data_IF_068316273325
#
_entry.id   IF_068316273325
#
_cell.length_a   1.000
_cell.length_b   1.000
_cell.length_c   1.000
_cell.angle_alpha   90.00
_cell.angle_beta   90.00
_cell.angle_gamma   90.00
#
_symmetry.space_group_name_H-M   'P 1'
#
loop_
_entity.id
_entity.type
_entity.pdbx_description
1 polymer ?
#
# COMPACT_ATOMS: atom_id res chain seq x y z
N UNK A 1 25.11 17.84 -7.09
CA UNK A 1 23.03 18.26 -6.98
C UNK A 1 22.29 17.10 -6.60
N UNK A 2 22.62 16.14 -6.98
CA UNK A 2 21.48 14.85 -6.68
C UNK A 2 21.74 14.56 -5.46
N UNK A 3 22.54 14.95 -4.63
CA UNK A 3 22.99 14.26 -3.38
C UNK A 3 21.98 15.13 -2.44
N UNK A 4 22.06 16.12 -2.52
CA UNK A 4 21.64 17.44 -1.79
C UNK A 4 19.96 17.10 -1.91
N UNK A 5 19.47 16.81 -3.24
CA UNK A 5 17.64 16.87 -3.36
C UNK A 5 17.55 15.13 -2.84
N UNK A 6 18.28 14.29 -2.95
CA UNK A 6 17.88 13.26 -1.74
C UNK A 6 17.83 13.37 -0.32
N UNK A 7 18.53 14.28 0.16
CA UNK A 7 18.76 14.28 1.41
C UNK A 7 17.50 15.14 1.58
N UNK A 8 17.01 16.28 0.83
CA UNK A 8 16.29 16.90 1.54
C UNK A 8 14.29 16.11 1.40
N UNK A 9 14.39 15.16 0.25
CA UNK A 9 13.30 14.14 0.30
C UNK A 9 13.54 13.34 1.40
N UNK A 10 14.74 13.07 1.63
CA UNK A 10 14.88 12.14 3.10
C UNK A 10 13.93 12.48 4.01
N UNK A 11 14.73 14.57 4.34
CA UNK A 11 14.04 14.87 5.40
C UNK A 11 12.47 14.75 5.66
N UNK A 12 12.17 15.25 4.17
CA UNK A 12 10.65 15.48 4.21
C UNK A 12 9.77 14.38 4.32
N UNK A 13 10.32 13.27 3.84
CA UNK A 13 9.85 11.80 4.20
C UNK A 13 9.98 11.46 5.65
N UNK A 14 11.00 11.84 6.55
CA UNK A 14 10.75 11.63 7.54
C UNK A 14 10.00 11.98 8.39
N UNK A 15 9.91 13.42 8.18
CA UNK A 15 8.85 14.14 8.90
C UNK A 15 7.61 13.85 8.35
N UNK A 16 7.09 13.48 7.41
CA UNK A 16 5.79 12.87 7.48
C UNK A 16 5.50 11.64 8.19
N UNK A 17 6.63 10.69 8.07
CA UNK A 17 6.55 9.81 8.74
C UNK A 17 6.18 10.04 10.60
N UNK A 18 6.64 11.13 10.50
CA UNK A 18 6.48 11.11 12.25
C UNK A 18 5.33 12.01 12.30
N UNK A 19 4.78 12.41 11.76
CA UNK A 19 3.46 12.68 11.43
C UNK A 19 2.50 11.87 11.50
N UNK A 20 2.76 11.15 10.96
CA UNK A 20 1.99 9.82 10.72
C UNK A 20 1.93 9.06 12.13
N UNK A 21 2.72 8.42 12.79
CA UNK A 21 3.10 8.25 13.74
C UNK A 21 2.52 8.41 14.77
N UNK A 22 1.72 9.96 15.29
CA UNK A 22 1.47 10.47 15.70
C UNK A 22 0.12 10.48 15.74
N UNK A 23 -0.47 10.91 14.22
CA UNK A 23 -1.79 10.48 14.01
C UNK A 23 -2.46 9.33 14.07
N UNK A 24 -1.82 7.91 14.23
CA UNK A 24 -1.99 6.71 14.22
C UNK A 24 -2.48 5.84 13.08
N UNK A 25 -2.20 4.38 12.98
CA UNK A 25 -2.95 4.46 11.99
C UNK A 25 -3.83 4.34 11.00
N UNK A 26 -5.32 4.97 11.85
CA UNK A 26 -6.24 5.09 11.40
C UNK A 26 -6.35 6.57 10.32
N UNK A 27 -5.97 7.57 10.98
CA UNK A 27 -5.99 8.95 10.65
C UNK A 27 -4.78 8.83 9.36
N UNK A 28 -4.05 8.45 9.51
CA UNK A 28 -2.85 8.75 8.93
C UNK A 28 -3.09 8.13 7.26
N UNK A 29 -3.61 6.91 7.68
CA UNK A 29 -3.69 6.36 6.15
C UNK A 29 -4.91 6.79 5.20
N UNK A 30 -5.83 7.78 6.09
CA UNK A 30 -7.30 8.40 5.45
C UNK A 30 -6.89 9.60 5.36
N UNK A 31 -5.39 10.15 6.06
CA UNK A 31 -5.30 11.32 5.57
C UNK A 31 -3.85 11.41 4.38
N UNK A 32 -3.10 10.16 3.86
CA UNK A 32 -2.00 9.68 3.01
C UNK A 32 -3.09 9.65 1.64
N UNK A 33 -4.33 8.43 1.81
CA UNK A 33 -5.38 8.44 0.57
C UNK A 33 -5.94 9.88 0.07
N UNK A 34 -6.19 10.74 0.77
CA UNK A 34 -6.48 12.02 0.05
C UNK A 34 -5.53 12.62 -0.19
N UNK A 35 -4.29 12.88 0.55
CA UNK A 35 -3.45 13.32 -0.24
C UNK A 35 -2.92 13.14 -1.35
N UNK A 36 -2.56 11.88 -1.81
CA UNK A 36 -2.40 10.60 -3.29
C UNK A 36 -3.29 10.98 -4.18
N UNK A 37 -4.48 11.16 -3.79
CA UNK A 37 -5.48 11.00 -4.31
C UNK A 37 -4.98 12.80 -5.49
N UNK A 38 -4.68 13.53 -4.98
CA UNK A 38 -4.85 15.27 -5.17
C UNK A 38 -3.02 15.13 -5.94
N UNK A 39 -2.39 14.82 -5.28
CA UNK A 39 -1.24 15.13 -5.83
C UNK A 39 -0.05 13.61 -6.75
N UNK A 40 -0.62 12.03 -6.72
CA UNK A 40 -0.36 11.58 -7.22
C UNK A 40 -0.14 11.27 -8.86
N UNK A 41 -1.29 11.94 -9.81
CA UNK A 41 -1.22 12.47 -10.89
C UNK A 41 -0.41 13.41 -11.36
N UNK A 42 0.85 13.70 -10.48
CA UNK A 42 1.69 14.63 -10.95
C UNK A 42 2.73 13.93 -10.83
N UNK A 43 2.36 12.17 -10.45
CA UNK A 43 4.09 11.41 -10.31
C UNK A 43 4.29 10.62 -11.78
N UNK A 44 2.54 10.36 -12.44
CA UNK A 44 2.57 9.35 -13.76
C UNK A 44 1.61 10.04 -14.80
N UNK A 45 1.86 9.86 -15.72
CA UNK A 45 1.01 10.45 -16.86
C UNK A 45 -0.65 9.17 -16.97
N UNK A 46 -1.33 10.26 -16.47
CA UNK A 46 -2.62 9.36 -16.66
C UNK A 46 -2.83 9.16 -17.40
N UNK A 47 -2.54 9.17 -18.93
CA UNK A 47 -2.67 8.67 -19.92
C UNK A 47 -1.82 6.56 -20.31
N UNK A 48 -0.92 6.78 -19.51
CA UNK A 48 -0.43 5.26 -19.45
C UNK A 48 -1.14 4.91 -18.66
N UNK A 49 -2.04 4.90 -17.61
CA UNK A 49 -2.56 4.39 -16.73
C UNK A 49 -4.04 4.22 -16.75
N UNK A 50 -4.75 4.67 -17.43
CA UNK A 50 -5.54 4.61 -18.45
C UNK A 50 -5.43 3.53 -19.42
N UNK A 51 -4.51 4.02 -20.18
CA UNK A 51 -4.38 2.89 -21.29
C UNK A 51 -4.08 1.28 -20.51
N UNK A 52 -3.20 1.50 -19.66
CA UNK A 52 -3.04 0.15 -18.96
C UNK A 52 -4.49 -0.19 -18.64
N UNK A 53 -5.16 0.02 -17.83
CA UNK A 53 -6.23 -0.22 -17.22
C UNK A 53 -7.17 -0.66 -18.34
N UNK A 54 -7.61 0.10 -19.69
CA UNK A 54 -8.20 -0.29 -20.89
C UNK A 54 -7.74 -1.82 -21.55
N UNK A 55 -6.57 -2.14 -21.21
CA UNK A 55 -5.96 -3.12 -21.91
C UNK A 55 -6.76 -4.12 -20.87
N UNK A 56 -7.01 -4.26 -19.76
CA UNK A 56 -7.62 -5.05 -19.10
C UNK A 56 -8.93 -5.48 -19.25
N UNK A 57 -9.34 -3.86 -19.38
CA UNK A 57 -10.90 -4.07 -19.27
C UNK A 57 -11.11 -3.29 -20.42
N UNK A 58 -11.55 -3.58 -21.50
CA UNK A 58 -11.55 -3.23 -23.01
C UNK A 58 -12.52 -2.48 -22.50
N UNK A 59 -13.90 -2.61 -21.97
CA UNK A 59 -14.89 -2.01 -22.08
C UNK A 59 -15.32 -0.65 -21.10
N UNK A 60 -14.51 -0.84 -20.18
CA UNK A 60 -14.65 -0.07 -19.14
C UNK A 60 -15.20 1.48 -19.79
N UNK A 61 -16.18 2.17 -18.74
CA UNK A 61 -16.61 3.24 -19.04
C UNK A 61 -15.97 4.06 -18.24
N UNK A 62 -16.14 5.52 -18.81
CA UNK A 62 -15.26 6.40 -18.37
C UNK A 62 -15.33 6.92 -16.66
N UNK A 63 -16.41 6.82 -16.20
CA UNK A 63 -16.47 6.84 -15.06
C UNK A 63 -15.71 5.92 -14.26
N UNK A 64 -15.85 4.24 -14.44
CA UNK A 64 -15.10 3.34 -14.11
C UNK A 64 -13.63 3.62 -13.75
N UNK A 65 -13.05 4.10 -14.87
CA UNK A 65 -11.81 3.92 -15.46
C UNK A 65 -11.46 5.38 -14.83
N UNK A 66 -12.20 6.64 -14.28
CA UNK A 66 -11.66 7.80 -13.48
C UNK A 66 -11.60 7.21 -12.03
N UNK A 67 -12.38 6.55 -11.16
CA UNK A 67 -13.08 5.71 -10.03
C UNK A 67 -11.13 5.13 -9.48
N UNK A 68 -10.80 3.72 -10.60
CA UNK A 68 -9.75 2.67 -10.32
C UNK A 68 -8.50 4.02 -10.71
N UNK A 69 -8.22 5.04 -11.18
CA UNK A 69 -7.54 6.08 -11.32
C UNK A 69 -7.14 6.33 -10.09
N UNK A 70 -8.28 7.29 -9.47
CA UNK A 70 -8.63 8.22 -8.63
C UNK A 70 -8.31 7.07 -6.91
N UNK A 71 -9.03 5.49 -6.77
CA UNK A 71 -8.26 4.94 -5.61
C UNK A 71 -7.28 4.14 -6.17
N UNK A 72 -6.67 3.90 -7.27
CA UNK A 72 -5.29 3.41 -7.35
C UNK A 72 -4.39 4.23 -6.28
N UNK A 73 -4.43 5.62 -6.64
CA UNK A 73 -3.41 6.66 -6.08
C UNK A 73 -3.82 6.60 -4.96
N UNK A 74 -5.59 6.50 -3.97
CA UNK A 74 -5.58 7.06 -2.74
C UNK A 74 -4.94 5.39 -1.78
N UNK A 75 -5.04 4.38 -2.48
CA UNK A 75 -4.68 3.11 -2.21
C UNK A 75 -2.83 3.13 -1.60
N UNK A 76 -2.48 3.87 -2.87
CA UNK A 76 -0.85 4.01 -3.01
C UNK A 76 -0.50 5.32 -1.01
N UNK A 77 -1.12 6.03 -1.39
CA UNK A 77 -1.33 6.66 -0.40
C UNK A 77 -1.16 5.90 1.31
N UNK A 78 -2.12 5.51 1.37
CA UNK A 78 -2.52 4.33 2.52
C UNK A 78 -1.53 3.23 2.79
N UNK A 79 -1.11 2.51 1.61
CA UNK A 79 0.24 1.86 1.83
C UNK A 79 1.40 2.75 2.43
N UNK A 80 1.77 3.93 1.96
CA UNK A 80 2.95 4.46 2.37
C UNK A 80 2.97 4.98 3.76
N UNK A 81 1.49 4.91 4.90
CA UNK A 81 1.44 5.61 5.93
C UNK A 81 1.25 4.17 6.88
N UNK A 82 0.69 2.78 6.16
CA UNK A 82 1.46 1.86 6.49
C UNK A 82 2.27 0.92 6.82
N UNK A 83 3.24 1.52 6.13
CA UNK A 83 4.79 0.96 6.28
C UNK A 83 5.34 1.28 8.11
N UNK A 84 4.75 2.45 8.22
CA UNK A 84 5.13 2.81 9.63
C UNK A 84 4.79 1.83 10.76
N UNK A 85 3.74 1.71 10.50
CA UNK A 85 2.90 0.65 11.19
C UNK A 85 3.08 -0.94 11.30
N UNK A 86 3.72 -1.41 10.13
CA UNK A 86 4.22 -3.43 9.81
C UNK A 86 4.89 -3.38 11.57
N UNK A 87 4.90 -3.18 12.22
CA UNK A 87 5.02 -3.52 13.37
C UNK A 87 4.34 -3.90 14.35
N UNK A 88 2.94 -2.86 14.12
CA UNK A 88 1.91 -3.48 14.70
C UNK A 88 1.07 -4.56 14.12
N UNK A 89 0.83 -4.37 12.99
CA UNK A 89 0.02 -5.61 12.56
C UNK A 89 0.66 -6.73 12.64
N UNK A 90 2.35 -7.17 12.91
CA UNK A 90 2.89 -8.06 12.96
C UNK A 90 3.04 -8.58 14.38
N UNK A 91 2.52 -7.88 15.22
CA UNK A 91 2.91 -7.85 17.49
C UNK A 91 1.38 -8.08 17.69
N UNK A 92 0.39 -7.42 17.14
CA UNK A 92 -1.27 -7.86 17.64
C UNK A 92 -1.69 -9.08 17.26
N UNK A 93 -1.82 -10.31 18.78
CA UNK A 93 -2.63 -11.19 19.05
C UNK A 93 -3.28 -11.25 19.43
N UNK A 94 -5.07 -10.86 19.20
CA UNK A 94 -5.53 -11.17 18.29
C UNK A 94 -5.01 -10.13 17.12
N UNK A 95 -5.06 -10.88 16.07
CA UNK A 95 -4.60 -9.82 14.61
C UNK A 95 -5.72 -8.58 14.82
N UNK A 96 -5.89 -7.52 15.19
CA UNK A 96 -6.84 -6.62 14.81
C UNK A 96 -7.46 -5.78 13.75
N UNK A 97 -6.39 -5.80 12.77
CA UNK A 97 -6.40 -5.30 11.35
C UNK A 97 -6.26 -5.55 10.79
N UNK A 98 -6.25 -7.26 10.54
CA UNK A 98 -6.19 -8.13 9.47
C UNK A 98 -7.03 -9.52 9.79
N UNK A 99 -7.66 -10.19 9.14
CA UNK A 99 -7.61 -11.45 9.26
C UNK A 99 -6.75 -12.76 8.03
N UNK A 100 -6.66 -13.48 8.91
CA UNK A 100 -5.58 -14.88 7.81
C UNK A 100 -6.51 -16.06 7.92
N UNK A 101 -7.18 -16.28 6.39
CA UNK A 101 -8.08 -16.77 5.97
C UNK A 101 -7.22 -18.43 5.93
N UNK A 102 -7.52 -19.67 6.00
CA UNK A 102 -5.98 -20.87 6.00
C UNK A 102 -4.77 -20.63 6.82
N UNK A 103 -5.24 -20.30 8.26
CA UNK A 103 -4.04 -20.10 9.46
C UNK A 103 -3.84 -21.37 9.68
N UNK A 104 -4.67 -22.42 9.78
CA UNK A 104 -4.58 -24.12 9.94
C UNK A 104 -3.46 -24.53 9.01
N UNK A 105 -3.38 -24.24 7.98
CA UNK A 105 -2.51 -24.64 6.70
C UNK A 105 -1.27 -23.87 7.16
N UNK A 106 -0.90 -22.69 7.61
CA UNK A 106 0.19 -22.11 8.02
C UNK A 106 1.27 -22.74 9.24
N UNK A 107 -0.34 -23.41 10.02
CA UNK A 107 0.40 -24.03 11.65
C UNK A 107 0.54 -25.28 10.84
N UNK A 108 0.05 -25.86 10.46
CA UNK A 108 0.35 -27.04 9.73
C UNK A 108 2.37 -27.22 9.02
N UNK A 109 2.21 -26.11 7.99
CA UNK A 109 3.76 -26.30 7.07
C UNK A 109 4.67 -25.90 8.39
N UNK A 110 3.83 -25.17 9.40
CA UNK A 110 5.20 -24.66 10.66
C UNK A 110 5.27 -25.86 11.81
N UNK A 111 4.32 -26.78 11.78
CA UNK A 111 4.69 -27.92 12.16
C UNK A 111 5.16 -29.22 11.56
N UNK A 112 5.21 -29.22 10.81
CA UNK A 112 5.47 -30.08 9.73
C UNK A 112 7.32 -30.38 9.18
N UNK A 113 7.62 -29.19 9.42
CA UNK A 113 8.82 -28.19 9.27
C UNK A 113 9.64 -28.40 7.68
N UNK A 114 8.80 -29.33 6.54
CA UNK A 114 9.53 -29.59 5.67
C UNK A 114 9.28 -28.08 4.81
N UNK A 115 10.13 -27.78 3.42
CA UNK A 115 10.56 -27.29 2.73
C UNK A 115 9.03 -26.74 2.29
N UNK A 116 8.76 -25.12 2.09
CA UNK A 116 7.74 -24.90 1.41
C UNK A 116 7.68 -24.06 0.71
N UNK A 117 7.49 -23.26 -0.54
CA UNK A 117 7.47 -22.61 -1.82
C UNK A 117 5.81 -21.72 -1.35
N UNK A 118 6.20 -20.43 -1.25
CA UNK A 118 4.99 -19.77 -1.09
C UNK A 118 4.81 -18.89 -3.29
N UNK A 119 3.82 -18.99 -2.92
CA UNK A 119 3.38 -18.50 -4.48
C UNK A 119 2.48 -17.40 -4.13
N UNK A 120 2.87 -15.89 -4.26
CA UNK A 120 1.88 -14.65 -3.77
C UNK A 120 1.95 -13.80 -5.19
N UNK A 121 0.50 -12.99 -5.36
CA UNK A 121 0.50 -12.15 -6.28
C UNK A 121 1.00 -10.83 -5.52
N UNK A 122 1.33 -10.38 -6.35
CA UNK A 122 2.22 -8.73 -6.14
C UNK A 122 0.51 -7.47 -5.43
N UNK A 123 -0.12 -7.74 -4.68
CA UNK A 123 -1.55 -7.37 -5.21
C UNK A 123 -1.56 -6.09 -3.21
N UNK A 124 -1.79 -4.66 -3.08
CA UNK A 124 -2.03 -4.36 -2.51
C UNK A 124 -0.67 -3.91 -1.92
N UNK A 125 -0.63 -4.14 -0.05
CA UNK A 125 0.81 -4.06 0.64
C UNK A 125 0.87 -5.41 0.76
N UNK A 126 1.79 -5.98 0.43
CA UNK A 126 2.38 -7.21 0.31
C UNK A 126 3.35 -7.09 1.36
N UNK A 127 3.60 -6.26 1.86
CA UNK A 127 4.84 -6.97 3.22
C UNK A 127 4.18 -6.97 4.30
N UNK A 128 2.68 -7.17 4.06
CA UNK A 128 1.66 -7.86 5.23
C UNK A 128 1.79 -9.21 5.13
N UNK A 129 2.55 -9.82 3.86
CA UNK A 129 2.40 -11.34 3.68
C UNK A 129 3.56 -12.07 4.33
#
# INVERSE_FOLDING_TARGET
>A
MKSIKYFFQFIFISFLFIIFWFLGLKISTNFASLLFKIIGPLFRSKQLIEKNIQKAFPDINKNDLDKIVTNMWGNYGRILAEYIFLKEYRKSIPRKNFDVIGQEILDEIKKNKKPVIFISGHFNNFELM
#
